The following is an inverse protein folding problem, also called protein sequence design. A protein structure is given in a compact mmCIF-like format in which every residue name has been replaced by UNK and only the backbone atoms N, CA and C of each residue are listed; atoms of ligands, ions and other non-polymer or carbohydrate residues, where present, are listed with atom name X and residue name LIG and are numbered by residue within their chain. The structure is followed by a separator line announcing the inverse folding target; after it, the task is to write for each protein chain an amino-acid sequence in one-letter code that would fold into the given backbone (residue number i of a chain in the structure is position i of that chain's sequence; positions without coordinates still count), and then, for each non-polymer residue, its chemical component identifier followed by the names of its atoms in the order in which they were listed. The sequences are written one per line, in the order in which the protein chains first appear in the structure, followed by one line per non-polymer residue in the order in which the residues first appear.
data_IF_127142672430
#
_entry.id   IF_127142672430
#
_cell.length_a   1.000
_cell.length_b   1.000
_cell.length_c   1.000
_cell.angle_alpha   90.00
_cell.angle_beta   90.00
_cell.angle_gamma   90.00
#
_symmetry.space_group_name_H-M   'P 1'
#
loop_
_entity.id
_entity.type
_entity.pdbx_description
1 polymer ?
#
# COMPACT_ATOMS: atom_id res chain seq x y z
N UNK A 1 -17.02 -12.09 9.70
CA UNK A 1 -18.90 -11.87 9.26
C UNK A 1 -18.96 -11.91 7.38
N UNK A 2 -19.94 -12.05 7.26
CA UNK A 2 -20.36 -12.54 5.66
C UNK A 2 -19.71 -11.67 4.73
N UNK A 3 -19.83 -11.30 3.27
CA UNK A 3 -20.15 -10.20 2.66
C UNK A 3 -21.32 -9.92 2.48
N UNK A 4 -21.63 -8.57 2.49
CA UNK A 4 -22.90 -7.74 2.77
C UNK A 4 -23.77 -7.85 3.60
N UNK A 5 -23.18 -8.26 5.20
CA UNK A 5 -23.58 -8.21 6.20
C UNK A 5 -23.01 -7.35 7.02
N UNK A 6 -23.49 -6.91 8.38
CA UNK A 6 -22.96 -6.61 9.72
C UNK A 6 -23.34 -7.34 11.03
N UNK A 7 -22.49 -7.12 11.53
CA UNK A 7 -22.66 -8.29 12.94
C UNK A 7 -23.41 -7.34 13.06
N UNK A 8 -24.42 -7.71 14.17
CA UNK A 8 -25.78 -7.60 15.36
C UNK A 8 -25.04 -7.88 16.81
N UNK A 9 -25.49 -6.65 17.73
CA UNK A 9 -25.05 -6.44 18.90
C UNK A 9 -24.25 -8.27 20.14
N UNK A 10 -25.80 -8.86 19.76
CA UNK A 10 -25.97 -9.81 20.08
C UNK A 10 -24.70 -11.17 19.89
N UNK A 11 -24.51 -10.70 18.75
CA UNK A 11 -23.48 -11.86 17.73
C UNK A 11 -22.03 -11.42 18.75
N UNK A 12 -21.71 -9.77 18.52
CA UNK A 12 -20.96 -9.55 19.36
C UNK A 12 -20.54 -9.91 20.95
N UNK A 13 -21.53 -9.66 21.46
CA UNK A 13 -21.22 -10.09 22.57
C UNK A 13 -21.58 -11.63 23.30
N UNK A 14 -22.06 -11.97 22.44
CA UNK A 14 -21.47 -13.75 22.85
C UNK A 14 -20.45 -14.51 22.06
N UNK A 15 -19.85 -13.83 21.33
CA UNK A 15 -18.53 -14.50 20.20
C UNK A 15 -17.06 -13.82 21.00
N UNK A 16 -17.20 -12.54 20.93
CA UNK A 16 -15.87 -11.22 21.27
C UNK A 16 -16.23 -10.92 22.63
N UNK A 17 -17.10 -10.40 23.51
CA UNK A 17 -17.03 -10.08 24.50
C UNK A 17 -17.48 -11.02 25.81
N UNK A 18 -17.28 -12.19 25.64
CA UNK A 18 -17.40 -13.22 26.27
C UNK A 18 -16.82 -13.35 28.27
N UNK A 19 -15.76 -12.67 27.99
CA UNK A 19 -14.92 -12.39 28.97
C UNK A 19 -14.80 -11.60 29.72
N UNK A 20 -15.92 -10.17 29.02
CA UNK A 20 -16.08 -9.08 29.79
C UNK A 20 -17.21 -9.15 30.92
N UNK A 21 -16.48 -8.91 32.27
CA UNK A 21 -17.35 -9.21 33.15
C UNK A 21 -18.82 -7.73 33.71
N UNK A 22 -17.98 -6.89 33.28
CA UNK A 22 -18.91 -5.18 33.52
C UNK A 22 -19.41 -5.38 32.21
N UNK A 23 -21.32 -5.33 32.91
CA UNK A 23 -22.19 -5.21 31.85
C UNK A 23 -22.30 -3.33 31.25
N UNK A 24 -21.86 -2.65 32.06
CA UNK A 24 -21.76 -1.56 31.48
C UNK A 24 -20.28 -1.24 30.52
N UNK A 25 -19.23 -1.59 30.64
CA UNK A 25 -18.40 -2.11 29.97
C UNK A 25 -18.36 -2.80 28.68
N UNK A 26 -19.19 -3.95 28.51
CA UNK A 26 -19.70 -5.01 27.57
C UNK A 26 -20.48 -4.10 26.66
N UNK A 27 -21.67 -3.12 27.47
CA UNK A 27 -22.76 -2.28 26.11
C UNK A 27 -21.76 -1.60 25.49
N UNK A 28 -20.80 -0.83 26.12
CA UNK A 28 -19.76 0.34 25.61
C UNK A 28 -18.79 -0.35 24.10
N UNK A 29 -18.63 -1.49 24.31
CA UNK A 29 -17.92 -2.23 23.62
C UNK A 29 -18.45 -3.01 22.59
N UNK A 30 -19.61 -3.08 22.40
CA UNK A 30 -20.69 -3.88 21.64
C UNK A 30 -20.97 -2.74 20.83
N UNK A 31 -21.70 -1.07 21.33
CA UNK A 31 -21.63 -0.08 20.45
C UNK A 31 -20.22 0.13 19.69
N UNK A 32 -19.36 0.60 20.50
CA UNK A 32 -18.17 0.57 19.59
C UNK A 32 -17.94 -0.15 18.34
N UNK A 33 -17.87 -1.28 18.81
CA UNK A 33 -17.46 -2.87 17.77
C UNK A 33 -18.38 -2.61 17.10
N UNK A 34 -19.48 -2.49 17.07
CA UNK A 34 -20.59 -2.64 16.03
C UNK A 34 -20.25 -0.98 14.89
N UNK A 35 -20.28 0.85 15.49
CA UNK A 35 -19.41 1.35 14.56
C UNK A 35 -18.45 1.59 14.57
N UNK A 36 -17.41 1.08 14.67
CA UNK A 36 -16.45 0.61 14.39
C UNK A 36 -15.98 -0.40 12.88
N UNK A 37 -16.59 -1.45 13.22
CA UNK A 37 -17.10 -2.00 11.78
C UNK A 37 -17.66 -1.31 10.80
N UNK A 38 -18.63 -0.53 10.76
CA UNK A 38 -19.29 0.01 10.17
C UNK A 38 -18.15 1.02 9.66
N UNK A 39 -17.31 1.96 10.09
CA UNK A 39 -16.05 2.48 9.66
C UNK A 39 -15.22 1.96 8.69
N UNK A 40 -14.78 0.74 8.80
CA UNK A 40 -14.27 -0.49 8.45
C UNK A 40 -14.79 -0.64 7.15
N UNK A 41 -16.03 -0.97 6.90
CA UNK A 41 -16.66 -1.23 5.96
C UNK A 41 -16.83 0.15 4.59
N UNK A 42 -17.40 1.52 5.31
CA UNK A 42 -17.86 3.04 4.44
C UNK A 42 -16.31 3.01 4.11
N UNK A 43 -15.35 3.24 4.93
CA UNK A 43 -14.39 3.82 4.51
C UNK A 43 -13.19 2.48 3.61
N UNK A 44 -13.89 1.34 3.29
CA UNK A 44 -12.68 0.73 2.44
C UNK A 44 -11.57 0.12 3.01
N UNK A 45 -11.46 0.20 4.36
CA UNK A 45 -10.26 -0.65 5.07
C UNK A 45 -10.49 -1.76 4.79
N UNK A 46 -8.90 -2.76 4.60
CA UNK A 46 -8.93 -3.75 4.45
C UNK A 46 -7.86 -4.82 5.71
N UNK A 47 -7.26 -3.76 6.73
CA UNK A 47 -6.83 -3.88 7.74
C UNK A 47 -7.69 -2.89 9.01
N UNK A 48 -7.41 -3.05 10.00
CA UNK A 48 -7.53 -1.91 11.55
C UNK A 48 -7.22 -3.01 12.48
N UNK A 49 -6.34 -2.59 13.20
CA UNK A 49 -5.70 -3.00 14.64
C UNK A 49 -5.64 -2.02 15.76
N UNK A 50 -6.43 -1.65 16.47
CA UNK A 50 -6.27 -1.10 17.80
C UNK A 50 -5.72 -1.45 18.91
N UNK A 51 -4.57 -1.18 19.67
CA UNK A 51 -4.15 -2.02 20.67
C UNK A 51 -2.89 -1.08 21.39
N UNK A 52 -3.55 -0.36 22.61
CA UNK A 52 -4.73 -1.06 23.45
C UNK A 52 -5.92 -0.31 22.98
N UNK A 53 -7.55 -0.91 23.22
CA UNK A 53 -8.32 0.26 23.55
C UNK A 53 -8.80 0.18 24.77
N UNK A 54 -8.70 1.32 25.47
CA UNK A 54 -8.93 1.64 27.06
C UNK A 54 -10.18 2.32 27.13
N UNK A 55 -10.78 1.35 27.86
CA UNK A 55 -12.05 2.16 28.38
C UNK A 55 -11.99 2.59 30.10
N UNK A 56 -12.09 3.83 30.07
CA UNK A 56 -12.40 4.29 31.65
C UNK A 56 -13.65 5.61 31.58
N UNK A 57 -14.43 5.48 32.96
CA UNK A 57 -15.28 6.75 32.78
C UNK A 57 -16.34 6.54 32.06
N UNK A 58 -16.89 5.42 31.47
CA UNK A 58 -17.38 5.12 30.62
C UNK A 58 -17.26 5.83 29.15
N UNK A 59 -15.83 5.89 28.81
CA UNK A 59 -14.88 6.73 27.60
C UNK A 59 -14.30 5.68 26.84
N UNK A 60 -14.01 5.65 25.50
CA UNK A 60 -13.33 4.72 24.63
C UNK A 60 -12.28 5.74 24.38
N UNK A 61 -11.20 5.51 24.23
CA UNK A 61 -10.06 5.98 24.19
C UNK A 61 -8.56 4.63 23.39
N UNK A 62 -8.80 5.05 22.08
CA UNK A 62 -7.97 4.44 20.99
C UNK A 62 -6.85 4.86 21.28
N UNK A 63 -5.63 4.22 22.35
CA UNK A 63 -4.07 4.94 22.50
C UNK A 63 -2.97 4.37 21.50
N UNK A 64 -3.45 3.55 20.26
CA UNK A 64 -2.82 3.01 18.98
C UNK A 64 -3.99 2.95 18.00
N UNK A 65 -3.34 2.89 16.49
CA UNK A 65 -4.24 2.38 15.24
C UNK A 65 -3.00 2.49 14.33
N UNK A 66 -2.90 1.05 13.93
CA UNK A 66 -2.00 0.52 12.82
C UNK A 66 -3.74 -0.10 11.40
N UNK A 67 -3.38 0.62 10.44
CA UNK A 67 -4.79 0.23 9.75
C UNK A 67 -4.08 0.16 7.88
N UNK A 68 -4.68 -0.36 6.87
CA UNK A 68 -4.64 -0.39 5.78
C UNK A 68 -5.90 0.16 4.82
N UNK A 69 -6.12 0.81 4.13
CA UNK A 69 -6.84 1.57 3.35
C UNK A 69 -6.75 0.26 1.59
N UNK A 70 -7.49 0.74 1.14
CA UNK A 70 -7.79 -0.12 -0.30
C UNK A 70 -8.04 1.06 -1.01
N UNK A 71 -6.70 1.39 -1.30
CA UNK A 71 -6.20 2.58 -2.37
C UNK A 71 -6.96 2.83 -3.72
N UNK A 72 -7.52 1.65 -4.24
CA UNK A 72 -8.07 1.33 -5.39
C UNK A 72 -9.55 2.10 -5.45
N UNK A 73 -9.97 2.19 -4.41
CA UNK A 73 -11.13 2.83 -3.79
C UNK A 73 -11.17 4.18 -3.38
N UNK A 74 -10.01 5.08 -3.94
CA UNK A 74 -9.44 6.15 -3.94
C UNK A 74 -10.82 7.32 -4.72
N UNK A 75 -11.55 6.74 -6.00
CA UNK A 75 -12.56 7.39 -6.72
C UNK A 75 -13.84 7.27 -5.86
N UNK A 76 -14.29 6.36 -5.12
CA UNK A 76 -15.57 6.39 -4.12
C UNK A 76 -15.19 7.23 -3.07
N UNK A 77 -13.82 6.90 -2.23
CA UNK A 77 -13.77 7.74 -0.89
C UNK A 77 -13.01 9.08 -1.07
N UNK A 78 -12.59 9.30 -2.15
CA UNK A 78 -12.27 10.97 -2.02
C UNK A 78 -12.71 11.68 -1.63
N UNK A 79 -13.98 11.84 -1.35
CA UNK A 79 -14.59 12.90 -0.40
C UNK A 79 -14.48 12.63 1.47
N UNK A 80 -14.57 11.35 1.44
CA UNK A 80 -14.13 10.91 2.76
C UNK A 80 -13.01 10.91 3.50
N UNK A 81 -12.23 10.66 2.46
CA UNK A 81 -10.67 10.66 2.90
C UNK A 81 -9.73 11.74 2.99
N UNK A 82 -10.59 12.29 2.07
CA UNK A 82 -9.30 13.98 1.98
C UNK A 82 -8.25 13.30 1.33
N UNK A 83 -7.26 14.38 1.70
CA UNK A 83 -5.74 14.43 1.56
C UNK A 83 -4.63 12.94 2.49
N UNK A 84 -5.60 11.93 1.86
CA UNK A 84 -4.75 10.71 2.66
C UNK A 84 -3.55 10.19 2.01
N UNK A 85 -2.61 10.04 2.69
CA UNK A 85 -1.14 9.92 2.09
C UNK A 85 -0.71 7.79 2.37
N UNK A 86 -0.14 7.78 1.58
CA UNK A 86 0.43 6.27 1.87
C UNK A 86 1.70 5.88 2.34
N UNK A 87 2.47 6.33 3.07
CA UNK A 87 3.66 6.66 3.09
C UNK A 87 4.68 4.87 3.06
N UNK A 88 5.69 5.28 2.46
CA UNK A 88 6.53 4.46 2.14
C UNK A 88 6.70 3.19 3.57
N UNK A 89 6.99 1.94 3.58
CA UNK A 89 7.65 1.23 4.29
C UNK A 89 8.96 1.58 5.80
N UNK A 90 9.15 1.60 6.27
CA UNK A 90 9.99 2.08 7.86
C UNK A 90 10.71 1.61 6.73
N UNK A 91 11.76 2.25 6.99
CA UNK A 91 13.94 2.49 6.58
C UNK A 91 13.84 2.48 4.75
N UNK A 92 12.47 2.71 4.11
CA UNK A 92 12.60 3.28 2.84
C UNK A 92 12.61 4.88 2.39
N UNK A 93 13.34 5.63 2.49
CA UNK A 93 13.10 6.74 1.66
C UNK A 93 12.01 7.05 0.19
N UNK A 94 10.97 7.92 0.66
CA UNK A 94 9.89 8.06 -0.35
C UNK A 94 10.60 9.12 -1.42
N UNK A 95 10.81 8.88 -3.11
CA UNK A 95 11.53 9.15 -3.71
C UNK A 95 10.54 10.23 -4.38
N UNK A 96 10.76 11.52 -4.79
CA UNK A 96 9.96 11.97 -5.67
C UNK A 96 9.50 11.29 -7.06
N UNK A 97 10.51 10.64 -7.66
CA UNK A 97 10.37 9.85 -8.85
C UNK A 97 9.25 8.58 -8.61
N UNK A 98 9.21 8.08 -7.89
CA UNK A 98 7.92 7.14 -7.42
C UNK A 98 6.62 8.11 -6.84
N UNK A 99 6.71 9.38 -6.23
CA UNK A 99 5.05 9.66 -6.59
C UNK A 99 4.85 10.25 -8.08
N UNK A 100 5.89 10.79 -8.67
CA UNK A 100 5.46 10.93 -9.94
C UNK A 100 5.00 9.88 -10.42
N UNK A 101 5.59 8.70 -10.84
CA UNK A 101 4.90 7.30 -11.43
C UNK A 101 3.65 7.18 -10.43
N UNK A 102 3.25 7.16 -9.61
CA UNK A 102 2.49 7.46 -8.58
C UNK A 102 0.91 8.25 -9.76
N UNK A 103 1.45 9.15 -9.63
CA UNK A 103 0.42 10.07 -10.06
C UNK A 103 0.13 9.97 -11.74
N UNK A 104 1.31 9.47 -11.93
CA UNK A 104 1.51 9.03 -13.84
C UNK A 104 0.10 7.96 -13.77
N UNK A 105 0.29 6.82 -12.81
CA UNK A 105 -0.78 5.59 -12.82
C UNK A 105 -2.25 6.03 -12.30
N UNK A 106 -2.30 7.11 -11.26
CA UNK A 106 -3.55 7.77 -10.88
C UNK A 106 -4.29 8.32 -12.39
N UNK A 107 -4.01 8.93 -13.03
CA UNK A 107 -4.33 9.26 -14.55
C UNK A 107 -4.19 8.89 -15.40
N UNK A 108 -4.10 7.30 -15.39
CA UNK A 108 -4.19 6.55 -16.70
C UNK A 108 -4.85 5.58 -16.15
N UNK A 109 -5.94 4.76 -17.26
CA UNK A 109 -6.35 3.57 -16.99
C UNK A 109 -5.13 1.86 -17.54
N UNK A 110 -3.94 2.51 -17.78
CA UNK A 110 -2.78 1.67 -17.65
C UNK A 110 -2.67 1.52 -16.41
N UNK A 111 -1.32 1.01 -15.86
CA UNK A 111 -0.82 0.27 -14.81
C UNK A 111 0.98 0.67 -14.85
N UNK A 112 0.92 1.33 -14.06
CA UNK A 112 2.91 2.14 -14.00
C UNK A 112 2.66 2.08 -12.66
N UNK A 113 4.17 0.86 -12.26
CA UNK A 113 4.78 0.86 -11.04
C UNK A 113 5.85 1.04 -10.83
N UNK A 114 6.52 1.98 -9.67
CA UNK A 114 7.82 2.17 -9.29
C UNK A 114 8.07 2.11 -8.23
N UNK A 115 9.00 1.14 -7.64
CA UNK A 115 9.79 1.24 -6.58
C UNK A 115 11.54 1.17 -6.39
N UNK A 116 11.72 2.54 -5.76
CA UNK A 116 13.49 2.22 -5.75
C UNK A 116 13.99 1.44 -4.73
N UNK A 117 14.70 0.01 -4.74
CA UNK A 117 15.24 -0.56 -3.78
C UNK A 117 16.46 -0.19 -3.70
N UNK A 118 17.49 0.13 -4.56
CA UNK A 118 18.80 0.54 -4.34
C UNK A 118 19.46 1.29 -4.75
N UNK A 119 19.69 2.86 -5.02
CA UNK A 119 19.90 3.52 -5.58
C UNK A 119 20.79 3.77 -6.05
N UNK A 120 22.24 3.48 -5.85
CA UNK A 120 23.45 3.18 -6.32
C UNK A 120 23.83 1.66 -6.79
N UNK A 121 22.85 0.71 -7.11
CA UNK A 121 22.32 -0.37 -8.10
C UNK A 121 22.73 -0.48 -9.42
N UNK A 122 23.12 -1.18 -10.17
CA UNK A 122 23.83 -1.14 -11.21
C UNK A 122 22.86 -1.69 -12.23
N UNK A 123 22.05 -2.83 -12.22
CA UNK A 123 21.05 -3.74 -12.15
C UNK A 123 19.30 -3.06 -12.59
N UNK A 124 19.32 -2.42 -13.14
CA UNK A 124 17.75 -1.17 -13.70
C UNK A 124 16.68 -2.35 -14.73
N UNK A 125 15.66 -2.13 -14.34
CA UNK A 125 14.87 -3.03 -14.76
C UNK A 125 13.29 -1.88 -15.73
N UNK A 126 13.06 -2.35 -16.64
CA UNK A 126 11.91 -1.27 -17.63
C UNK A 126 11.25 -2.42 -18.03
N UNK A 127 10.34 -3.44 -17.26
CA UNK A 127 9.66 -4.48 -17.91
C UNK A 127 8.47 -4.34 -17.42
N UNK A 128 7.53 -4.70 -19.33
CA UNK A 128 6.10 -4.48 -19.31
C UNK A 128 5.62 -5.70 -18.77
N UNK A 129 4.36 -5.72 -17.94
CA UNK A 129 3.77 -6.33 -17.48
C UNK A 129 3.94 -7.19 -15.71
N UNK A 130 3.32 -6.93 -14.77
CA UNK A 130 3.95 -7.14 -13.47
C UNK A 130 3.71 -8.76 -13.80
N UNK A 131 3.95 -9.49 -14.20
CA UNK A 131 3.97 -11.00 -14.14
C UNK A 131 5.46 -11.18 -14.38
N UNK A 132 5.92 -10.78 -15.41
CA UNK A 132 6.88 -10.87 -16.32
C UNK A 132 8.29 -9.83 -15.19
N UNK A 133 7.73 -8.94 -14.75
CA UNK A 133 8.64 -8.24 -13.96
C UNK A 133 8.77 -8.60 -12.88
N UNK A 134 8.11 -9.51 -12.29
CA UNK A 134 8.35 -10.58 -11.30
C UNK A 134 9.41 -11.74 -11.22
N UNK A 135 9.28 -12.42 -12.80
CA UNK A 135 9.97 -13.07 -13.16
C UNK A 135 11.72 -12.91 -13.39
N UNK A 136 11.54 -11.61 -14.62
CA UNK A 136 12.87 -10.95 -14.16
C UNK A 136 13.13 -10.39 -13.33
N UNK A 137 12.96 -9.61 -11.69
CA UNK A 137 13.62 -9.94 -10.79
C UNK A 137 13.99 -10.97 -9.80
N UNK A 138 13.05 -12.29 -10.30
CA UNK A 138 13.23 -13.84 -9.31
C UNK A 138 14.90 -13.94 -9.97
N UNK A 139 15.07 -13.92 -11.49
CA UNK A 139 16.26 -14.59 -11.74
C UNK A 139 17.40 -13.50 -12.07
N UNK A 140 17.28 -11.92 -11.97
CA UNK A 140 18.31 -11.37 -10.93
C UNK A 140 18.85 -11.51 -9.64
N UNK A 141 17.82 -11.66 -8.64
CA UNK A 141 18.16 -12.53 -7.64
C UNK A 141 18.56 -13.90 -7.88
N UNK A 142 18.21 -14.87 -8.17
CA UNK A 142 18.90 -16.09 -8.18
C UNK A 142 20.29 -15.82 -8.53
N UNK A 143 20.49 -15.47 -9.63
CA UNK A 143 22.05 -14.73 -10.35
C UNK A 143 22.45 -13.82 -9.28
N UNK A 144 22.52 -13.81 -8.27
CA UNK A 144 23.49 -13.37 -6.81
C UNK A 144 22.84 -11.70 -6.98
N UNK A 145 22.15 -11.10 -8.03
CA UNK A 145 22.41 -9.82 -8.09
C UNK A 145 21.21 -9.18 -7.42
N UNK A 146 20.64 -9.17 -6.25
CA UNK A 146 19.82 -8.61 -5.45
C UNK A 146 20.53 -7.36 -4.73
N UNK A 147 21.83 -7.58 -4.45
CA UNK A 147 22.32 -6.40 -3.49
C UNK A 147 22.11 -5.25 -4.83
N UNK A 148 22.45 -5.47 -6.14
CA UNK A 148 22.52 -4.82 -7.24
C UNK A 148 21.38 -3.79 -7.84
N UNK A 149 20.50 -5.05 -8.05
CA UNK A 149 19.31 -4.24 -8.39
C UNK A 149 18.08 -3.33 -7.60
N UNK A 150 18.59 -2.43 -8.60
CA UNK A 150 17.91 -0.37 -8.65
C UNK A 150 16.85 -0.75 -8.08
N UNK A 151 15.65 -1.08 -8.97
CA UNK A 151 14.43 -0.83 -8.84
C UNK A 151 13.60 -2.36 -9.06
N UNK A 152 12.25 -1.82 -8.59
CA UNK A 152 11.04 -3.00 -8.90
C UNK A 152 10.31 -2.11 -9.59
N UNK A 153 9.73 -2.61 -10.72
CA UNK A 153 8.91 -1.40 -11.15
C UNK A 153 7.80 -2.30 -12.66
N UNK A 154 6.73 -2.19 -12.98
CA UNK A 154 6.28 -2.33 -14.07
C UNK A 154 5.37 -1.37 -15.20
N UNK A 155 5.09 -1.90 -16.26
CA UNK A 155 4.35 -0.86 -17.16
C UNK A 155 3.44 -2.04 -18.15
N UNK A 156 2.01 -1.64 -17.60
CA UNK A 156 1.10 -2.61 -18.38
C UNK A 156 -0.14 -2.17 -18.68
N UNK A 157 -1.05 -2.87 -19.27
CA UNK A 157 -2.35 -2.07 -19.51
C UNK A 157 -2.75 -1.01 -20.88
N UNK A 158 -1.82 -1.69 -21.78
CA UNK A 158 -1.46 -0.69 -23.40
C UNK A 158 -1.72 1.22 -22.56
N UNK A 159 0.31 1.57 -22.08
CA UNK A 159 -0.05 2.93 -22.05
C UNK A 159 0.20 3.40 -23.35
N UNK A 160 0.24 4.82 -23.51
CA UNK A 160 0.57 5.89 -24.45
C UNK A 160 1.69 5.87 -24.26
N UNK A 161 2.21 6.29 -26.21
CA UNK A 161 3.41 6.73 -26.29
C UNK A 161 3.97 7.63 -25.05
N UNK A 162 3.13 8.63 -24.75
CA UNK A 162 3.90 9.68 -23.45
C UNK A 162 3.77 9.44 -22.16
N UNK A 163 3.26 8.33 -21.93
CA UNK A 163 3.30 8.21 -20.44
C UNK A 163 4.48 6.90 -19.96
N UNK A 164 4.71 6.33 -21.69
CA UNK A 164 5.98 4.98 -21.65
C UNK A 164 7.12 5.80 -21.52
N UNK A 165 7.20 6.89 -22.52
CA UNK A 165 8.46 7.77 -22.52
C UNK A 165 8.58 8.61 -21.26
N UNK A 166 7.34 9.20 -20.62
CA UNK A 166 7.68 9.37 -18.96
C UNK A 166 8.23 8.81 -17.95
N UNK A 167 7.65 7.96 -18.00
CA UNK A 167 8.23 6.41 -17.70
C UNK A 167 9.87 6.18 -17.49
N UNK A 168 9.78 5.80 -18.79
CA UNK A 168 11.58 5.74 -19.35
C UNK A 168 12.34 6.85 -19.20
N UNK A 169 12.06 8.38 -19.02
CA UNK A 169 12.22 9.09 -18.59
C UNK A 169 13.05 9.45 -17.07
N UNK A 170 11.81 9.37 -16.31
CA UNK A 170 12.07 9.02 -14.53
C UNK A 170 13.65 7.54 -14.32
N UNK A 171 13.13 6.34 -14.84
CA UNK A 171 13.88 5.41 -14.77
C UNK A 171 15.19 6.02 -15.44
N UNK A 172 15.69 6.60 -16.47
CA UNK A 172 16.98 7.17 -16.82
C UNK A 172 17.92 8.03 -16.06
N UNK A 173 16.64 9.36 -15.70
CA UNK A 173 16.94 10.23 -14.67
C UNK A 173 17.66 9.56 -13.77
N UNK A 174 16.79 8.48 -12.57
CA UNK A 174 17.71 8.13 -12.01
C UNK A 174 18.47 7.13 -11.93
N UNK A 175 18.75 6.04 -13.20
CA UNK A 175 19.96 5.45 -13.53
C UNK A 175 21.02 6.53 -13.76
N UNK A 176 20.92 7.40 -14.19
CA UNK A 176 22.30 8.70 -14.41
C UNK A 176 22.58 9.34 -13.54
N UNK A 177 21.81 9.51 -12.49
CA UNK A 177 22.65 9.76 -11.18
C UNK A 177 24.27 10.10 -10.84
N UNK A 178 24.41 8.86 -10.56
CA UNK A 178 25.87 8.36 -9.91
C UNK A 178 26.58 7.23 -11.34
N UNK A 179 27.17 7.45 -11.51
CA UNK A 179 28.44 6.56 -12.17
C UNK A 179 28.86 5.29 -10.67
N UNK A 180 28.73 3.86 -11.31
CA UNK A 180 28.87 2.65 -11.05
C UNK A 180 30.15 2.21 -12.10
N UNK A 181 31.54 1.63 -11.23
CA UNK A 181 32.66 1.15 -11.56
C UNK A 181 32.71 0.45 -12.85
N UNK A 182 31.62 -0.20 -12.68
CA UNK A 182 31.32 -1.86 -13.71
C UNK A 182 30.47 -1.40 -14.27
N UNK A 183 29.92 -0.47 -14.83
CA UNK A 183 28.68 0.54 -15.80
C UNK A 183 27.54 -0.04 -15.23
N UNK A 184 26.50 0.25 -15.87
CA UNK A 184 24.94 0.48 -15.23
C UNK A 184 24.14 -0.61 -16.42
N UNK A 185 23.38 -1.53 -16.11
CA UNK A 185 22.54 -2.27 -17.27
C UNK A 185 21.21 -1.49 -16.59
N UNK A 186 20.35 -1.51 -18.12
CA UNK A 186 18.87 -1.94 -17.93
C UNK A 186 18.46 -2.85 -19.32
N UNK A 187 17.95 -3.78 -18.71
CA UNK A 187 17.03 -4.99 -19.02
C UNK A 187 15.45 -4.20 -19.23
N UNK A 188 14.97 -4.00 -20.40
CA UNK A 188 13.75 -3.56 -21.27
C UNK A 188 13.42 -4.40 -22.16
N UNK A 189 11.81 -4.74 -21.86
CA UNK A 189 10.69 -5.42 -22.43
C UNK A 189 9.82 -4.75 -22.84
#
# INVERSE_FOLDING_TARGET
VPVDTFPTGEEIDRSLLKNVKSATVKRILTTFITSLYRVFVDLYFTYMEINPVVVTNERVYLLDLAAKLDQTADFICAKNWGAVTFPPPFGRDAYPEEAHIADLDAKSGASLKLTVLNKSGRIWTMVAGGGASVVYTDTVCALGGASELANYGEYSGAPTESQTADYAKTIFSLMCRDRHQSGKVCYHK
#
